data_IF_125960503858
#
_entry.id   IF_125960503858
#
_cell.length_a   1.000
_cell.length_b   1.000
_cell.length_c   1.000
_cell.angle_alpha   90.00
_cell.angle_beta   90.00
_cell.angle_gamma   90.00
#
_symmetry.space_group_name_H-M   'P 1'
#
loop_
_entity.id
_entity.type
_entity.pdbx_description
1 polymer ?
#
# COMPACT_ATOMS: atom_id res chain seq x y z
N UNK A 1 5.62 10.85 -9.00
CA UNK A 1 5.87 11.05 -8.18
C UNK A 1 6.63 10.89 -7.35
N UNK A 2 7.18 10.40 -6.51
CA UNK A 2 7.39 9.37 -5.25
C UNK A 2 8.11 10.72 -4.56
N UNK A 3 7.59 10.60 -3.02
CA UNK A 3 8.08 11.22 -1.84
C UNK A 3 9.27 10.97 -1.20
N UNK A 4 10.24 9.76 -1.99
CA UNK A 4 11.53 9.85 -1.43
C UNK A 4 12.34 8.91 -2.66
N UNK A 5 13.54 9.65 -2.97
CA UNK A 5 14.38 9.06 -3.73
C UNK A 5 15.91 9.12 -3.46
N UNK A 6 16.48 7.83 -3.01
CA UNK A 6 17.63 7.61 -2.47
C UNK A 6 18.47 8.15 -3.13
N UNK A 7 19.37 9.29 -2.16
CA UNK A 7 20.73 9.03 -2.68
C UNK A 7 21.37 10.46 -1.54
N UNK A 8 20.35 11.86 -1.26
CA UNK A 8 20.30 12.83 -0.82
C UNK A 8 18.92 13.55 -0.72
N UNK A 9 18.12 13.32 0.18
CA UNK A 9 16.76 13.97 0.29
C UNK A 9 16.33 14.15 1.85
N UNK A 10 16.81 15.43 2.52
CA UNK A 10 15.67 15.82 3.50
C UNK A 10 14.47 15.70 3.56
N UNK A 11 13.89 15.25 3.92
CA UNK A 11 12.45 14.66 4.63
C UNK A 11 11.47 16.47 3.99
N UNK A 12 10.59 16.05 3.24
CA UNK A 12 9.58 17.04 3.02
C UNK A 12 8.48 16.90 3.85
N UNK A 13 7.86 18.39 4.15
CA UNK A 13 6.51 18.56 4.57
C UNK A 13 5.54 17.02 4.00
N UNK A 14 5.13 17.01 2.93
CA UNK A 14 4.50 15.65 2.41
C UNK A 14 4.56 14.42 3.05
N UNK A 15 6.58 13.88 2.37
CA UNK A 15 6.40 12.54 3.80
C UNK A 15 6.54 12.36 4.96
N UNK A 16 7.11 13.74 5.89
CA UNK A 16 6.22 13.67 6.87
C UNK A 16 4.91 14.37 7.97
N UNK A 17 4.32 14.53 6.82
CA UNK A 17 2.48 14.46 7.15
C UNK A 17 1.65 13.41 6.80
N UNK A 18 2.83 11.80 6.37
CA UNK A 18 2.05 10.99 6.04
C UNK A 18 1.43 10.49 7.28
N UNK A 19 2.55 9.69 8.31
CA UNK A 19 1.58 9.57 9.34
C UNK A 19 0.42 10.35 10.02
N UNK A 20 0.37 11.39 10.21
CA UNK A 20 -0.73 12.25 10.36
C UNK A 20 -2.02 12.33 9.26
N UNK A 21 -1.55 12.41 8.41
CA UNK A 21 -2.72 11.86 7.04
C UNK A 21 -3.18 10.32 7.23
N UNK A 22 -2.36 9.42 7.28
CA UNK A 22 -2.93 8.04 7.68
C UNK A 22 -3.75 8.05 9.14
N UNK A 23 -3.27 8.55 10.21
CA UNK A 23 -4.02 8.53 11.29
C UNK A 23 -5.31 9.21 11.25
N UNK A 24 -5.82 10.70 10.26
CA UNK A 24 -6.52 10.80 10.46
C UNK A 24 -7.87 10.08 9.43
N UNK A 25 -7.55 9.15 8.52
CA UNK A 25 -8.57 8.17 8.05
C UNK A 25 -8.63 7.53 8.74
N UNK A 26 -8.03 7.15 9.64
CA UNK A 26 -8.33 5.98 10.60
C UNK A 26 -8.94 6.26 11.65
N UNK A 27 -8.79 7.36 12.12
CA UNK A 27 -9.66 7.55 12.85
C UNK A 27 -11.38 8.15 12.76
N UNK A 28 -11.26 9.09 11.68
CA UNK A 28 -12.32 9.37 11.06
C UNK A 28 -12.94 8.21 10.78
N UNK A 29 -12.77 7.71 9.76
CA UNK A 29 -13.26 6.23 8.71
C UNK A 29 -13.57 4.63 9.57
N UNK A 30 -14.81 4.60 9.36
CA UNK A 30 -14.95 3.19 9.87
C UNK A 30 -14.73 2.04 8.74
N UNK A 31 -14.17 2.64 7.61
CA UNK A 31 -14.26 1.71 6.27
C UNK A 31 -13.14 1.07 6.13
N UNK A 32 -13.24 0.13 6.15
CA UNK A 32 -11.77 -0.71 6.05
C UNK A 32 -11.06 0.10 4.59
N UNK A 33 -11.89 -0.02 3.67
CA UNK A 33 -11.72 0.14 2.40
C UNK A 33 -10.63 1.25 2.40
N UNK A 34 -11.15 2.22 2.93
CA UNK A 34 -10.30 4.06 3.00
C UNK A 34 -8.91 3.59 3.45
N UNK A 35 -8.77 2.59 4.76
CA UNK A 35 -7.79 2.53 5.40
C UNK A 35 -6.81 1.53 4.63
N UNK A 36 -7.17 0.90 4.30
CA UNK A 36 -6.11 0.14 3.13
C UNK A 36 -6.22 0.83 1.32
N UNK A 37 -6.80 1.92 1.42
CA UNK A 37 -6.99 2.56 0.17
C UNK A 37 -5.40 3.41 0.06
N UNK A 38 -5.81 4.37 1.65
CA UNK A 38 -4.72 5.28 2.12
C UNK A 38 -3.44 4.55 2.27
N UNK A 39 -3.31 3.53 3.03
CA UNK A 39 -1.96 2.68 3.11
C UNK A 39 -1.52 2.78 2.06
N UNK A 40 -2.16 1.75 0.77
CA UNK A 40 -1.37 1.61 -0.27
C UNK A 40 -1.26 2.74 -1.42
N UNK A 41 -1.80 3.85 -1.03
CA UNK A 41 -1.39 5.04 -2.03
C UNK A 41 0.27 5.50 -1.12
N UNK A 42 -0.23 5.51 0.10
CA UNK A 42 1.23 5.71 0.63
C UNK A 42 2.70 4.88 0.57
N UNK A 43 1.87 3.69 0.46
CA UNK A 43 2.89 2.54 0.18
C UNK A 43 3.92 2.90 -1.43
N UNK A 44 2.78 3.63 -2.06
CA UNK A 44 3.28 3.90 -3.73
C UNK A 44 4.42 4.84 -3.79
N UNK A 45 3.73 5.70 -3.08
CA UNK A 45 4.41 6.83 -2.99
C UNK A 45 5.30 7.35 -1.63
N UNK A 46 5.72 6.77 -0.85
CA UNK A 46 6.80 6.83 0.04
C UNK A 46 7.58 5.38 0.34
N UNK A 47 9.01 5.31 0.60
CA UNK A 47 9.51 4.62 1.52
C UNK A 47 9.44 4.23 2.96
N UNK A 48 9.40 3.33 3.60
CA UNK A 48 9.47 2.92 4.90
C UNK A 48 7.93 3.48 5.67
N UNK A 49 7.06 3.48 4.60
CA UNK A 49 5.82 3.21 5.58
C UNK A 49 5.44 2.98 6.71
N UNK A 50 5.94 2.01 7.04
CA UNK A 50 5.81 0.82 8.30
C UNK A 50 6.51 1.67 9.58
N UNK A 51 7.36 2.83 9.19
CA UNK A 51 7.76 3.72 10.01
C UNK A 51 6.37 4.75 10.76
N UNK A 52 6.35 4.55 9.64
CA UNK A 52 4.90 5.44 10.03
C UNK A 52 3.53 4.68 10.89
N UNK A 53 2.89 3.73 10.36
CA UNK A 53 2.38 2.84 10.73
C UNK A 53 2.70 2.56 11.78
N UNK A 54 3.85 2.20 12.49
CA UNK A 54 4.57 1.98 13.80
C UNK A 54 4.05 2.83 14.81
N UNK A 55 4.64 4.72 14.02
CA UNK A 55 4.24 5.48 14.97
C UNK A 55 3.03 5.68 15.76
N UNK A 56 1.91 5.80 14.31
CA UNK A 56 0.74 5.75 14.69
C UNK A 56 -0.20 4.76 15.80
N UNK A 57 1.01 3.08 15.74
CA UNK A 57 0.30 2.43 16.96
C UNK A 57 1.08 2.56 18.05
N UNK A 58 2.17 3.29 18.28
CA UNK A 58 3.15 3.68 19.14
C UNK A 58 2.38 5.12 20.01
N UNK A 59 2.17 6.05 19.05
CA UNK A 59 1.63 7.18 19.51
C UNK A 59 -0.02 7.83 18.91
N UNK A 60 -0.92 7.46 18.27
CA UNK A 60 -2.02 7.49 17.87
C UNK A 60 -3.26 7.51 18.48
N UNK A 61 -4.15 7.96 18.19
CA UNK A 61 -5.49 7.83 19.02
C UNK A 61 -5.89 6.46 19.34
N UNK A 62 -6.59 6.13 19.96
CA UNK A 62 -7.12 4.46 20.74
C UNK A 62 -7.69 4.18 19.01
N UNK A 63 -8.67 4.91 18.14
CA UNK A 63 -9.12 4.57 17.17
C UNK A 63 -8.40 4.22 15.64
N UNK A 64 -7.62 5.30 16.10
CA UNK A 64 -6.66 4.87 15.05
C UNK A 64 -5.22 3.50 15.11
N UNK A 65 -5.25 3.41 16.21
CA UNK A 65 -4.17 2.07 16.62
C UNK A 65 -4.80 1.02 16.22
N UNK A 66 -5.88 0.70 16.27
CA UNK A 66 -6.85 -0.85 15.52
C UNK A 66 -6.14 -1.05 14.20
N UNK A 67 -7.43 -0.09 13.65
CA UNK A 67 -6.77 -0.06 11.86
C UNK A 67 -4.87 -0.20 11.62
N UNK A 68 -4.21 0.39 12.30
CA UNK A 68 -2.91 0.60 11.87
C UNK A 68 -2.01 -0.91 12.31
N UNK A 69 -2.50 -1.12 13.23
CA UNK A 69 -2.17 -2.19 13.88
C UNK A 69 -2.54 -4.14 12.95
N UNK A 70 -3.64 -3.94 12.61
CA UNK A 70 -4.04 -4.93 11.64
C UNK A 70 -3.82 -4.89 10.41
N UNK A 71 -3.49 -3.78 9.61
CA UNK A 71 -2.20 -3.62 8.55
C UNK A 71 -1.07 -3.75 8.57
N UNK A 72 -0.76 -3.14 9.99
CA UNK A 72 0.50 -3.37 9.69
C UNK A 72 0.89 -5.22 9.24
N UNK A 73 -0.20 -5.99 10.04
CA UNK A 73 0.46 -6.99 10.23
C UNK A 73 -0.56 -7.91 8.88
N UNK A 74 -1.29 -7.03 8.19
CA UNK A 74 -1.52 -7.90 6.82
C UNK A 74 -0.28 -7.64 5.57
N UNK A 75 -0.06 -6.59 5.28
CA UNK A 75 0.66 -6.08 4.83
C UNK A 75 2.11 -6.45 4.74
N UNK A 76 2.79 -6.92 6.06
CA UNK A 76 3.73 -7.70 6.73
C UNK A 76 3.79 -8.64 7.48
N UNK A 77 3.01 -9.54 7.11
CA UNK A 77 2.99 -10.85 7.36
C UNK A 77 4.09 -11.54 8.57
N UNK A 78 5.03 -11.46 7.90
CA UNK A 78 6.33 -12.10 8.82
C UNK A 78 6.91 -11.18 10.21
N UNK A 79 5.72 -10.19 10.64
CA UNK A 79 5.44 -9.79 12.03
C UNK A 79 4.74 -10.56 12.60
N UNK A 80 3.87 -11.57 11.86
CA UNK A 80 2.69 -12.36 12.72
C UNK A 80 3.62 -14.06 12.68
N UNK A 81 4.33 -14.47 13.29
CA UNK A 81 4.96 -15.78 13.19
C UNK A 81 3.65 -16.95 13.69
N UNK A 82 2.93 -16.50 13.65
CA UNK A 82 1.61 -17.93 13.57
C UNK A 82 1.09 -17.55 13.02
N UNK A 83 0.18 -18.55 12.11
CA UNK A 83 -1.10 -17.98 11.28
C UNK A 83 -2.54 -18.77 12.66
N UNK A 84 -1.78 -19.21 13.45
CA UNK A 84 -3.19 -19.74 14.73
C UNK A 84 -3.59 -18.51 15.57
N UNK A 85 -2.59 -17.28 15.59
CA UNK A 85 -2.32 -16.16 16.62
C UNK A 85 -3.30 -15.41 15.82
N UNK A 86 -4.14 -15.66 14.53
CA UNK A 86 -4.99 -15.09 13.96
C UNK A 86 -6.30 -14.83 14.17
N UNK A 87 -6.21 -16.11 14.74
CA UNK A 87 -8.05 -16.75 14.84
C UNK A 87 -8.60 -16.00 15.76
N UNK A 88 -8.16 -14.47 16.90
CA UNK A 88 -8.35 -13.84 17.78
C UNK A 88 -8.16 -12.43 17.36
N UNK A 89 -8.21 -12.12 16.10
CA UNK A 89 -8.10 -10.70 16.20
C UNK A 89 -8.85 -10.65 14.78
N UNK A 90 -10.07 -10.42 15.04
CA UNK A 90 -11.58 -9.61 14.44
C UNK A 90 -11.53 -8.86 13.18
N UNK A 91 -10.36 -8.45 12.94
CA UNK A 91 -10.32 -7.48 12.03
C UNK A 91 -10.38 -8.33 10.36
N UNK A 92 -11.31 -8.25 9.66
CA UNK A 92 -11.72 -8.25 7.84
C UNK A 92 -11.35 -7.49 7.55
N UNK A 93 -9.78 -7.46 7.22
CA UNK A 93 -9.38 -6.72 6.23
C UNK A 93 -10.32 -6.86 4.78
N UNK A 94 -10.21 -5.48 4.39
CA UNK A 94 -11.47 -4.73 3.48
C UNK A 94 -10.42 -4.11 2.62
N UNK A 95 -10.45 -4.88 1.34
CA UNK A 95 -9.46 -4.20 0.12
C UNK A 95 -10.54 -2.87 -0.70
N UNK A 96 -10.07 -1.99 -0.69
CA UNK A 96 -10.86 -1.10 -1.53
C UNK A 96 -11.05 -1.43 -2.95
N UNK A 97 -11.95 -0.60 -3.58
CA UNK A 97 -12.50 -1.46 -5.14
C UNK A 97 -11.89 -0.87 -5.98
N UNK A 98 -11.29 -1.39 -7.16
CA UNK A 98 -10.87 -0.65 -8.23
C UNK A 98 -12.06 0.54 -8.88
N UNK A 99 -11.54 1.44 -8.73
CA UNK A 99 -12.36 2.55 -9.61
C UNK A 99 -12.60 2.32 -10.82
N UNK A 100 -13.97 3.00 -11.42
CA UNK A 100 -14.53 1.86 -12.80
C UNK A 100 -13.97 3.38 -14.22
N UNK A 101 -14.09 3.20 -14.92
CA UNK A 101 -13.77 3.96 -16.12
C UNK A 101 -14.99 5.36 -16.17
N UNK A 102 -14.86 6.33 -16.30
CA UNK A 102 -15.55 7.29 -16.13
C UNK A 102 -16.09 8.32 -17.18
N UNK A 103 -15.19 8.15 -17.77
CA UNK A 103 -14.82 8.76 -19.23
C UNK A 103 -16.96 8.31 -20.17
N UNK A 104 -17.57 9.69 -20.30
CA UNK A 104 -18.46 9.20 -20.88
C UNK A 104 -18.26 8.80 -22.62
N UNK A 105 -18.64 8.30 -22.99
CA UNK A 105 -18.56 7.47 -24.19
C UNK A 105 -17.69 6.07 -24.05
N UNK A 106 -17.74 6.06 -22.85
CA UNK A 106 -16.57 4.54 -22.58
C UNK A 106 -17.10 3.45 -23.70
N UNK A 107 -16.42 2.72 -24.52
CA UNK A 107 -17.44 1.32 -25.05
C UNK A 107 -17.63 0.18 -24.62
N UNK A 108 -17.24 0.38 -23.19
CA UNK A 108 -17.41 -0.98 -22.13
C UNK A 108 -18.51 -0.03 -20.95
N UNK A 109 -19.15 0.78 -21.24
CA UNK A 109 -19.84 1.55 -20.75
C UNK A 109 -19.86 1.70 -19.48
N UNK A 110 -18.61 1.89 -19.40
CA UNK A 110 -17.74 2.74 -17.95
C UNK A 110 -17.77 1.15 -17.08
N UNK A 111 -17.75 -0.28 -17.26
CA UNK A 111 -18.23 -1.04 -16.48
C UNK A 111 -16.41 -1.86 -15.97
N UNK A 112 -15.90 -0.88 -17.06
CA UNK A 112 -14.32 -1.90 -16.84
C UNK A 112 -13.46 -0.52 -15.93
N UNK A 113 -12.54 -1.94 -15.11
CA UNK A 113 -11.91 -0.85 -14.61
C UNK A 113 -10.87 0.49 -14.85
N UNK A 114 -10.70 0.98 -14.45
CA UNK A 114 -9.38 2.26 -14.59
C UNK A 114 -8.06 2.03 -14.26
N UNK A 115 -7.37 2.05 -15.44
CA UNK A 115 -5.85 1.78 -15.01
C UNK A 115 -5.07 3.02 -15.19
N UNK A 116 -5.81 3.86 -15.81
CA UNK A 116 -4.91 5.51 -15.81
C UNK A 116 -5.67 6.36 -15.43
N UNK A 117 -5.23 7.67 -15.04
CA UNK A 117 -5.69 8.73 -14.63
C UNK A 117 -5.47 9.76 -15.65
N UNK A 118 -6.49 10.70 -15.72
CA UNK A 118 -6.10 11.76 -16.78
C UNK A 118 -6.24 13.59 -16.12
N UNK A 119 -5.04 14.48 -16.02
CA UNK A 119 -5.32 15.38 -15.61
C UNK A 119 -5.98 16.31 -15.85
N UNK A 120 -6.35 15.98 -17.22
CA UNK A 120 -6.47 17.03 -18.54
C UNK A 120 -7.73 17.54 -17.67
N UNK A 121 -7.68 19.01 -17.53
CA UNK A 121 -9.52 19.56 -17.35
C UNK A 121 -10.22 19.40 -19.11
N UNK A 122 -9.56 19.68 -19.63
CA UNK A 122 -10.20 19.78 -21.05
C UNK A 122 -11.13 18.07 -21.19
N UNK A 123 -10.25 16.97 -21.21
CA UNK A 123 -10.80 16.07 -20.99
C UNK A 123 -12.06 15.24 -19.92
N UNK A 124 -11.73 16.21 -18.71
CA UNK A 124 -12.73 15.52 -17.45
C UNK A 124 -14.32 16.75 -18.32
N UNK A 125 -14.19 17.87 -18.13
CA UNK A 125 -14.98 18.30 -18.90
C UNK A 125 -15.99 17.96 -20.02
N UNK A 126 -15.68 17.32 -20.91
CA UNK A 126 -15.96 16.62 -22.05
C UNK A 126 -16.31 15.24 -21.90
N UNK A 127 -15.90 14.59 -20.21
CA UNK A 127 -16.34 13.33 -19.86
C UNK A 127 -17.45 13.79 -19.10
N UNK A 128 -18.07 14.89 -19.04
CA UNK A 128 -19.39 14.87 -18.03
C UNK A 128 -19.44 16.28 -17.03
N UNK A 129 -18.22 16.91 -17.14
CA UNK A 129 -18.22 18.37 -16.13
C UNK A 129 -17.39 17.73 -14.79
N UNK A 130 -16.90 16.36 -14.57
CA UNK A 130 -16.25 16.24 -13.46
C UNK A 130 -14.73 17.14 -13.41
N UNK A 131 -14.74 17.50 -12.10
CA UNK A 131 -13.54 17.54 -11.70
C UNK A 131 -12.36 16.78 -11.91
N UNK A 132 -10.72 17.06 -12.38
CA UNK A 132 -9.61 16.24 -12.67
C UNK A 132 -9.21 15.36 -11.26
N UNK A 133 -8.62 14.34 -11.19
CA UNK A 133 -8.26 13.45 -12.34
C UNK A 133 -9.57 12.92 -13.14
N UNK A 134 -9.79 12.58 -14.46
CA UNK A 134 -10.94 11.22 -15.06
C UNK A 134 -10.44 10.16 -15.34
N UNK A 135 -10.72 9.14 -14.55
CA UNK A 135 -10.14 7.90 -14.66
C UNK A 135 -10.72 7.20 -15.64
N UNK A 136 -9.73 6.30 -16.24
CA UNK A 136 -9.87 5.77 -17.76
C UNK A 136 -9.45 4.27 -17.54
N UNK A 137 -10.02 3.51 -18.47
CA UNK A 137 -9.97 2.09 -18.63
C UNK A 137 -8.89 1.82 -20.03
N UNK A 138 -8.35 0.89 -20.03
CA UNK A 138 -7.35 0.78 -20.88
C UNK A 138 -7.30 1.14 -22.40
N UNK A 139 -8.59 0.80 -22.63
CA UNK A 139 -9.26 1.35 -24.47
C UNK A 139 -9.46 2.41 -24.34
N UNK A 140 -10.22 3.36 -23.30
CA UNK A 140 -10.16 4.86 -23.10
C UNK A 140 -8.72 5.28 -23.71
N UNK A 141 -7.92 5.03 -22.55
CA UNK A 141 -6.20 5.50 -22.41
C UNK A 141 -5.89 5.64 -23.58
N UNK A 142 -5.72 4.23 -24.67
CA UNK A 142 -5.92 3.85 -25.54
C UNK A 142 -5.85 4.89 -27.09
N UNK A 143 -7.12 4.84 -26.78
CA UNK A 143 -8.38 6.01 -27.92
C UNK A 143 -7.62 7.46 -27.71
N UNK A 144 -7.52 7.39 -26.73
CA UNK A 144 -7.07 8.77 -26.06
C UNK A 144 -5.79 9.03 -25.81
N UNK A 145 -5.02 8.37 -26.07
CA UNK A 145 -3.23 8.32 -26.30
C UNK A 145 -2.74 9.76 -27.34
N UNK A 146 -2.91 9.63 -28.29
CA UNK A 146 -2.47 10.87 -28.69
C UNK A 146 -2.93 12.36 -28.83
N UNK A 147 -4.04 12.64 -28.25
CA UNK A 147 -4.09 13.78 -27.36
C UNK A 147 -4.22 14.33 -26.56
N UNK A 148 -4.31 13.37 -25.65
CA UNK A 148 -3.97 13.24 -24.19
C UNK A 148 -2.85 12.51 -23.40
N UNK A 149 -2.40 11.83 -24.24
CA UNK A 149 -1.25 10.68 -23.24
C UNK A 149 0.15 11.36 -21.86
N UNK A 150 0.21 13.17 -22.78
CA UNK A 150 0.96 13.61 -21.84
C UNK A 150 0.51 13.98 -20.18
N UNK A 151 -0.72 14.26 -20.19
CA UNK A 151 -1.50 13.94 -18.75
C UNK A 151 -1.63 13.16 -18.59
N UNK A 152 -1.62 11.50 -18.88
CA UNK A 152 -2.47 10.34 -18.61
C UNK A 152 -0.71 9.44 -17.30
N UNK A 153 -1.30 9.49 -16.32
CA UNK A 153 -0.64 8.44 -15.35
C UNK A 153 -0.97 7.15 -14.74
N UNK A 154 -0.09 6.10 -15.07
CA UNK A 154 -0.93 4.93 -15.04
C UNK A 154 -1.81 4.63 -13.23
N UNK A 155 -2.55 3.72 -13.01
CA UNK A 155 -2.57 3.27 -11.46
C UNK A 155 -2.53 2.23 -11.05
N UNK A 156 -2.11 2.07 -10.06
CA UNK A 156 -2.16 0.84 -9.43
C UNK A 156 -3.48 0.17 -8.99
N UNK A 157 -3.38 -0.94 -8.94
CA UNK A 157 -4.93 -2.11 -8.32
C UNK A 157 -4.82 -1.94 -7.16
N UNK A 158 -5.65 -2.45 -6.26
CA UNK A 158 -5.88 -2.49 -4.96
C UNK A 158 -5.38 -4.10 -5.27
N UNK A 159 -4.60 -4.27 -3.87
CA UNK A 159 -4.02 -5.72 -3.51
C UNK A 159 -5.05 -6.51 -2.39
N UNK A 160 -5.99 -7.20 -2.74
CA UNK A 160 -7.28 -7.90 -2.55
C UNK A 160 -6.38 -8.99 -1.68
N UNK A 161 -5.27 -9.42 -1.83
CA UNK A 161 -5.03 -10.47 -0.67
C UNK A 161 -3.21 -10.36 -0.90
N UNK A 162 -2.47 -10.28 0.48
CA UNK A 162 -0.62 -10.42 0.79
C UNK A 162 -0.66 -11.53 0.64
N UNK A 163 0.15 -11.88 -0.54
CA UNK A 163 0.09 -13.39 -0.83
C UNK A 163 1.31 -13.52 0.18
N UNK A 164 1.72 -14.99 0.57
CA UNK A 164 3.13 -15.71 1.81
C UNK A 164 4.63 -15.61 0.47
N UNK A 165 3.77 -16.22 -0.98
CA UNK A 165 4.56 -16.55 -1.58
C UNK A 165 5.01 -15.73 -2.92
N UNK A 166 5.97 -16.31 -3.50
CA UNK A 166 6.72 -14.92 -4.59
C UNK A 166 5.47 -15.19 -5.82
N UNK A 167 5.17 -14.25 -6.38
CA UNK A 167 3.94 -13.48 -7.52
C UNK A 167 4.85 -13.71 -8.57
N UNK A 168 6.14 -13.33 -9.36
CA UNK A 168 6.52 -13.78 -9.83
C UNK A 168 6.54 -15.15 -11.23
N UNK A 169 5.56 -14.76 -11.92
CA UNK A 169 5.48 -16.31 -12.78
C UNK A 169 6.77 -17.07 -13.18
N UNK A 170 7.68 -16.25 -13.23
CA UNK A 170 8.95 -16.86 -13.96
C UNK A 170 9.69 -17.19 -12.52
N UNK A 171 9.69 -16.94 -11.27
CA UNK A 171 10.35 -17.99 -10.12
C UNK A 171 10.99 -19.06 -9.94
N UNK A 172 12.04 -19.19 -10.32
CA UNK A 172 12.85 -20.59 -10.10
C UNK A 172 13.76 -20.98 -8.82
N UNK A 173 13.38 -19.73 -7.70
CA UNK A 173 13.78 -20.07 -6.53
C UNK A 173 13.44 -21.27 -5.77
N UNK A 174 13.74 -21.91 -4.83
CA UNK A 174 13.19 -23.12 -3.77
C UNK A 174 13.08 -22.49 -3.04
N UNK A 175 13.34 -21.11 -2.21
CA UNK A 175 12.93 -20.78 -1.15
C UNK A 175 11.67 -19.43 -1.76
N UNK A 176 10.74 -19.85 -1.94
CA UNK A 176 9.57 -18.92 -2.59
C UNK A 176 8.82 -18.19 -1.97
N UNK A 177 9.21 -17.65 -0.51
CA UNK A 177 9.03 -17.56 0.42
C UNK A 177 8.79 -15.51 0.18
N UNK A 178 7.98 -14.91 0.02
CA UNK A 178 7.63 -13.66 -0.36
C UNK A 178 8.07 -12.33 0.92
N UNK A 179 9.23 -11.79 0.93
CA UNK A 179 10.14 -10.52 1.33
C UNK A 179 9.83 -9.46 1.28
N UNK A 180 9.42 -9.21 0.06
CA UNK A 180 9.38 -7.66 -1.00
C UNK A 180 8.00 -7.59 -1.24
N UNK A 181 7.57 -6.70 -1.05
CA UNK A 181 6.37 -6.27 -2.14
C UNK A 181 6.84 -4.77 -2.96
N UNK A 182 6.37 -5.04 -4.54
CA UNK A 182 6.92 -3.54 -5.08
C UNK A 182 5.88 -2.84 -5.58
N UNK A 183 5.96 -1.60 -5.83
CA UNK A 183 4.82 -0.77 -6.06
C UNK A 183 4.74 -0.20 -7.22
N UNK A 184 6.09 -0.19 -7.53
CA UNK A 184 6.25 0.49 -9.02
C UNK A 184 5.38 0.03 -10.13
N UNK A 185 4.84 0.65 -10.89
CA UNK A 185 4.14 0.22 -12.30
C UNK A 185 4.60 -0.63 -13.09
N UNK A 186 6.16 -0.14 -13.53
CA UNK A 186 7.06 -1.37 -14.02
C UNK A 186 7.10 -2.46 -13.71
N UNK A 187 6.99 -2.97 -12.08
CA UNK A 187 6.81 -4.22 -11.63
C UNK A 187 5.37 -4.83 -11.75
N UNK A 188 4.49 -3.94 -10.98
CA UNK A 188 3.33 -4.04 -11.11
C UNK A 188 2.11 -4.91 -12.27
N UNK A 189 3.10 -4.11 -13.55
CA UNK A 189 2.38 -4.56 -14.77
C UNK A 189 2.40 -6.17 -15.26
N UNK A 190 3.62 -7.08 -14.39
CA UNK A 190 3.61 -8.30 -14.76
C UNK A 190 2.73 -8.79 -14.08
N UNK A 191 1.22 -7.77 -13.39
CA UNK A 191 0.62 -8.60 -11.95
C UNK A 191 -0.73 -8.08 -12.14
N UNK A 192 -1.02 -7.58 -13.16
CA UNK A 192 -2.11 -7.00 -13.55
C UNK A 192 -2.38 -5.81 -13.14
N UNK A 193 -1.41 -4.75 -12.83
CA UNK A 193 -1.47 -3.35 -12.74
C UNK A 193 -1.12 -3.48 -11.21
N UNK A 194 -1.00 -4.51 -10.10
CA UNK A 194 -1.34 -4.91 -8.64
C UNK A 194 0.20 -4.97 -8.38
N UNK A 195 0.28 -3.88 -6.97
CA UNK A 195 1.87 -4.88 -6.28
C UNK A 195 2.13 -5.21 -6.51
N UNK A 196 3.12 -5.94 -6.62
CA UNK A 196 3.79 -7.66 -6.69
C UNK A 196 5.11 -7.66 -5.58
N UNK A 197 4.56 -8.69 -5.35
CA UNK A 197 5.75 -9.70 -4.17
C UNK A 197 6.49 -10.73 -4.71
N UNK A 198 7.42 -9.89 -3.99
CA UNK A 198 8.87 -11.26 -4.71
C UNK A 198 9.71 -11.86 -3.58
N UNK A 199 10.22 -13.14 -3.57
CA UNK A 199 11.21 -13.85 -3.08
C UNK A 199 12.77 -12.74 -2.63
N UNK A 200 13.42 -13.02 -1.89
CA UNK A 200 15.00 -12.79 -2.08
C UNK A 200 15.35 -12.59 -3.21
N UNK A 201 15.42 -13.67 -3.98
CA UNK A 201 15.94 -13.69 -5.07
C UNK A 201 15.47 -13.24 -6.30
N UNK A 202 14.34 -12.98 -6.45
CA UNK A 202 13.25 -12.43 -7.03
C UNK A 202 13.66 -10.75 -7.03
N UNK A 203 13.32 -9.88 -5.58
CA UNK A 203 14.00 -8.92 -5.09
C UNK A 203 15.07 -8.55 -5.92
N UNK A 204 16.33 -9.60 -4.97
CA UNK A 204 17.87 -8.95 -5.61
C UNK A 204 17.55 -8.63 -7.17
N UNK A 205 17.27 -9.82 -8.25
CA UNK A 205 17.52 -9.70 -9.25
C UNK A 205 16.71 -7.96 -9.88
N UNK A 206 15.72 -7.93 -9.76
CA UNK A 206 14.90 -6.76 -10.00
C UNK A 206 15.09 -5.48 -9.25
N UNK A 207 15.73 -5.63 -8.29
CA UNK A 207 15.73 -4.29 -7.42
C UNK A 207 17.86 -4.12 -6.74
N UNK A 208 18.45 -4.83 -7.30
CA UNK A 208 19.75 -4.75 -6.72
C UNK A 208 20.45 -3.80 -7.27
N UNK A 209 21.84 -4.01 -7.21
CA UNK A 209 22.85 -2.92 -7.62
C UNK A 209 22.57 -2.66 -8.96
N UNK A 210 22.25 -2.85 -9.77
CA UNK A 210 21.75 -2.65 -11.13
C UNK A 210 20.19 -2.57 -11.64
N UNK A 211 19.41 -3.00 -10.34
CA UNK A 211 17.99 -2.93 -10.45
C UNK A 211 17.45 -1.18 -10.71
N UNK A 212 16.00 -1.04 -10.95
CA UNK A 212 15.65 0.51 -11.20
C UNK A 212 15.54 1.02 -10.03
N UNK A 213 16.32 2.37 -9.98
CA UNK A 213 16.83 2.68 -8.55
C UNK A 213 15.58 3.46 -8.14
N UNK A 214 14.55 3.72 -8.92
CA UNK A 214 13.06 4.57 -8.79
C UNK A 214 12.03 4.11 -8.25
N UNK A 215 12.01 2.54 -8.25
CA UNK A 215 10.94 1.59 -7.19
C UNK A 215 10.96 2.05 -5.71
N UNK A 216 9.78 2.18 -5.74
CA UNK A 216 9.11 1.80 -4.24
C UNK A 216 8.54 0.41 -4.16
N UNK A 217 9.34 0.26 -2.87
CA UNK A 217 8.87 -1.43 -2.04
C UNK A 217 9.29 -1.01 -0.84
N UNK A 218 8.58 -2.07 -0.22
CA UNK A 218 8.75 -2.68 1.35
C UNK A 218 9.28 -3.79 1.44
N UNK A 219 9.91 -3.96 2.11
CA UNK A 219 10.61 -5.37 2.72
C UNK A 219 10.33 -5.93 4.04
N UNK A 220 10.32 -7.05 4.00
CA UNK A 220 10.16 -7.28 5.83
C UNK A 220 11.03 -7.22 6.22
N UNK A 221 10.67 -6.92 8.01
CA UNK A 221 11.80 -6.67 8.76
C UNK A 221 12.29 -8.13 9.24
N UNK A 222 13.57 -8.68 8.80
CA UNK A 222 13.64 -9.82 9.34
C UNK A 222 14.35 -9.99 10.46
N UNK A 223 15.25 -8.87 11.10
CA UNK A 223 16.15 -8.48 11.50
C UNK A 223 15.69 -7.45 12.25
N UNK A 224 15.22 -6.97 14.10
CA UNK A 224 15.04 -6.21 14.48
C UNK A 224 16.20 -5.19 14.75
N UNK A 225 17.41 -5.70 15.39
CA UNK A 225 18.43 -5.54 15.76
C UNK A 225 19.51 -4.51 14.47
N UNK A 226 18.89 -5.12 12.82
CA UNK A 226 19.91 -4.52 11.64
C UNK A 226 18.55 -3.11 11.76
N UNK A 227 17.37 -2.99 11.91
CA UNK A 227 16.84 -2.07 11.82
C UNK A 227 17.47 -0.67 12.29
N UNK A 228 17.18 0.47 11.65
CA UNK A 228 17.81 1.61 12.13
C UNK A 228 17.25 2.33 13.62
N UNK A 229 17.60 2.81 14.78
CA UNK A 229 17.37 3.39 16.22
C UNK A 229 16.19 3.97 15.95
N UNK A 230 15.54 4.62 15.32
CA UNK A 230 14.01 5.29 15.12
C UNK A 230 13.51 4.01 15.00
N UNK A 231 13.43 2.86 13.73
CA UNK A 231 12.34 1.98 13.78
C UNK A 231 12.45 1.11 14.95
N UNK A 232 13.45 0.80 15.49
CA UNK A 232 13.60 -0.03 16.83
C UNK A 232 12.83 0.75 17.85
N UNK A 233 12.63 1.89 18.51
CA UNK A 233 11.92 2.69 18.87
C UNK A 233 10.93 2.74 19.01
N UNK A 234 10.26 2.73 17.68
CA UNK A 234 8.77 3.21 17.65
C UNK A 234 8.10 1.49 17.48
N UNK A 235 8.90 0.71 17.14
CA UNK A 235 8.58 -0.95 17.33
C UNK A 235 8.15 -1.29 18.83
N UNK A 236 9.26 -0.56 19.70
CA UNK A 236 9.34 -1.03 21.22
C UNK A 236 8.05 -0.30 21.93
N UNK A 237 8.00 1.07 21.43
CA UNK A 237 7.10 1.79 21.75
C UNK A 237 5.61 1.37 21.34
N UNK A 238 5.23 0.84 20.25
CA UNK A 238 4.14 0.32 19.65
C UNK A 238 3.92 -0.88 20.42
N UNK A 239 4.74 -1.70 20.67
CA UNK A 239 4.05 -2.95 21.66
C UNK A 239 4.31 -2.37 23.07
N UNK A 240 4.63 -1.59 23.75
CA UNK A 240 4.21 -1.00 25.01
C UNK A 240 3.05 -0.28 24.95
N UNK A 241 2.55 0.13 23.76
CA UNK A 241 1.22 0.48 23.51
C UNK A 241 -0.04 -0.36 23.39
N UNK A 242 0.07 -1.07 22.09
CA UNK A 242 -0.75 -2.29 22.42
C UNK A 242 -1.08 -2.79 23.49
N UNK A 243 -0.08 -3.39 24.54
CA UNK A 243 -0.20 -4.23 26.03
C UNK A 243 -0.63 -3.52 26.60
N UNK A 244 -0.95 -1.91 26.42
CA UNK A 244 -1.74 -1.28 27.61
C UNK A 244 -3.15 -1.37 27.39
N UNK A 245 -3.62 -1.73 25.64
CA UNK A 245 -4.68 -1.69 25.53
C UNK A 245 -5.24 -3.48 25.58
N UNK A 246 -4.30 -4.07 25.14
CA UNK A 246 -4.69 -5.62 25.50
C UNK A 246 -5.44 -5.92 27.02
N UNK A 247 -6.45 -6.93 26.99
CA UNK A 247 -7.21 -7.40 28.12
C UNK A 247 -5.96 -8.79 28.65
N UNK A 248 -6.22 -9.30 29.97
CA UNK A 248 -5.64 -10.58 30.49
C UNK A 248 -5.97 -11.35 29.51
N UNK A 249 -5.33 -12.61 28.74
CA UNK A 249 -5.97 -13.99 29.19
C UNK A 249 -6.55 -14.63 30.03
N UNK A 250 -7.57 -14.26 30.37
CA UNK A 250 -8.14 -15.12 31.59
C UNK A 250 -9.97 -13.80 32.57
N UNK A 251 -10.01 -13.57 32.27
CA UNK A 251 -11.10 -12.43 32.73
C UNK A 251 -12.15 -12.37 32.13
N UNK A 252 -12.60 -13.43 31.10
CA UNK A 252 -13.76 -13.98 31.28
C UNK A 252 -14.47 -14.29 32.46
N UNK A 253 -14.67 -13.16 33.12
CA UNK A 253 -16.45 -13.41 33.79
C UNK A 253 -16.95 -13.66 33.48
N UNK A 254 -17.78 -15.19 33.80
CA UNK A 254 -19.39 -15.53 33.62
C UNK A 254 -20.31 -14.48 34.70
N UNK A 255 -21.04 -13.92 33.69
CA UNK A 255 -21.92 -13.07 34.18
C UNK A 255 -22.96 -12.92 32.95
#
# INVERSE_FOLDING_TARGET
>A
MTLSSDDCEEPTYASESAAAIITMVFQHTENGAFHSQILECFMSLKRNVIKDVLSIIAYGPPSAKSPAAHLLFYYWPQLNPALSDRRGIHYKYCAWPAILCQRKGCINEGNCQAVKMCINPALAIHSGDSPPPLYICSDCAQTLKKDHGGYMVDLLMPMPHVSSVCENKNCKSSQNIAVCTCFSIDCASFNSNRPIRYCSSCHERRHGSNGSINHIYHTSIIDIWSCSPELQRYLMDAIVSLLKEATPIGTKKDG
#
